data_IF_487166452100
#
_entry.id   IF_487166452100
#
_cell.length_a   1.000
_cell.length_b   1.000
_cell.length_c   1.000
_cell.angle_alpha   90.00
_cell.angle_beta   90.00
_cell.angle_gamma   90.00
#
_symmetry.space_group_name_H-M   'P 1'
#
loop_
_entity.id
_entity.type
_entity.pdbx_description
1 polymer ?
#
# COMPACT_ATOMS: atom_id res chain seq x y z
N UNK A 1 -29.15 42.09 -69.88
CA UNK A 1 -27.95 41.28 -69.38
C UNK A 1 -28.34 40.33 -68.54
N UNK A 2 -28.90 38.82 -68.78
CA UNK A 2 -29.21 38.27 -67.60
C UNK A 2 -28.16 37.32 -67.10
N UNK A 3 -27.84 37.52 -65.78
CA UNK A 3 -26.76 36.45 -65.04
C UNK A 3 -27.74 35.36 -64.96
N UNK A 4 -27.37 34.07 -65.95
CA UNK A 4 -28.23 32.99 -65.17
C UNK A 4 -27.17 32.74 -64.20
N UNK A 5 -27.50 32.38 -62.89
CA UNK A 5 -26.95 31.30 -61.89
C UNK A 5 -27.11 30.11 -62.09
N UNK A 6 -26.21 29.37 -62.78
CA UNK A 6 -25.95 28.02 -63.01
C UNK A 6 -26.21 27.47 -61.25
N UNK A 7 -27.68 27.07 -60.63
CA UNK A 7 -27.63 26.15 -59.68
C UNK A 7 -27.24 24.66 -59.87
N UNK A 8 -26.15 24.62 -59.41
CA UNK A 8 -25.66 23.13 -59.98
C UNK A 8 -26.38 22.36 -58.84
N UNK A 9 -27.46 21.27 -59.27
CA UNK A 9 -28.09 20.36 -58.78
C UNK A 9 -27.24 19.09 -57.46
N UNK A 10 -27.26 18.92 -56.91
CA UNK A 10 -26.26 18.32 -55.62
C UNK A 10 -26.66 16.72 -56.30
N UNK A 11 -25.64 15.33 -56.61
CA UNK A 11 -25.52 14.49 -57.30
C UNK A 11 -26.45 13.30 -56.04
N UNK A 12 -26.60 12.80 -56.01
CA UNK A 12 -26.83 11.33 -55.47
C UNK A 12 -25.75 10.98 -54.90
N UNK A 13 -25.17 10.23 -55.65
CA UNK A 13 -23.77 9.91 -55.63
C UNK A 13 -22.81 10.70 -54.56
N UNK A 14 -22.79 12.20 -54.99
CA UNK A 14 -21.99 13.02 -54.14
C UNK A 14 -22.60 13.10 -52.23
N UNK A 15 -23.98 12.56 -52.28
CA UNK A 15 -24.62 12.56 -50.80
C UNK A 15 -24.59 11.26 -50.43
N UNK A 16 -23.96 10.36 -51.08
CA UNK A 16 -23.47 9.07 -50.45
C UNK A 16 -22.23 9.12 -49.97
N UNK A 17 -21.39 9.47 -50.76
CA UNK A 17 -20.23 10.11 -49.85
C UNK A 17 -19.72 10.67 -49.18
N UNK A 18 -20.81 11.88 -48.98
CA UNK A 18 -20.84 12.92 -47.96
C UNK A 18 -21.39 12.08 -46.36
N UNK A 19 -22.03 11.38 -46.51
CA UNK A 19 -22.76 10.25 -45.66
C UNK A 19 -21.84 9.56 -45.22
N UNK A 20 -21.23 8.89 -46.28
CA UNK A 20 -19.51 8.13 -45.47
C UNK A 20 -19.06 8.55 -44.87
N UNK A 21 -18.50 9.89 -45.33
CA UNK A 21 -17.77 10.21 -44.84
C UNK A 21 -18.00 10.77 -43.05
N UNK A 22 -19.02 11.40 -43.19
CA UNK A 22 -19.27 12.03 -41.52
C UNK A 22 -19.67 10.79 -40.98
N UNK A 23 -20.22 9.41 -41.75
CA UNK A 23 -20.43 7.99 -40.34
C UNK A 23 -18.87 7.78 -40.05
N UNK A 24 -17.94 7.73 -41.14
CA UNK A 24 -16.54 7.10 -40.79
C UNK A 24 -15.87 8.45 -39.67
N UNK A 25 -16.15 9.25 -39.98
CA UNK A 25 -15.27 10.46 -38.78
C UNK A 25 -15.98 10.52 -37.31
N UNK A 26 -17.41 10.18 -37.11
CA UNK A 26 -18.28 9.91 -36.60
C UNK A 26 -18.01 8.91 -35.74
N UNK A 27 -17.39 7.38 -36.36
CA UNK A 27 -16.92 6.29 -35.73
C UNK A 27 -15.76 6.52 -35.02
N UNK A 28 -14.71 7.13 -35.97
CA UNK A 28 -12.99 7.34 -35.74
C UNK A 28 -13.35 8.31 -33.74
N UNK A 29 -14.37 9.46 -34.19
CA UNK A 29 -14.40 10.27 -32.54
C UNK A 29 -14.61 9.40 -31.64
N UNK A 30 -16.00 8.21 -31.99
CA UNK A 30 -16.15 7.69 -30.49
C UNK A 30 -15.46 6.53 -30.00
N UNK A 31 -14.31 6.23 -30.90
CA UNK A 31 -13.22 5.15 -30.74
C UNK A 31 -12.29 5.62 -29.73
N UNK A 32 -12.41 7.39 -30.50
CA UNK A 32 -11.03 7.90 -29.47
C UNK A 32 -11.79 8.66 -28.08
N UNK A 33 -12.70 8.82 -28.07
CA UNK A 33 -13.68 9.34 -26.83
C UNK A 33 -13.31 8.31 -25.85
N UNK A 34 -13.88 6.74 -26.12
CA UNK A 34 -13.89 5.79 -25.63
C UNK A 34 -12.41 5.09 -24.78
N UNK A 35 -11.10 5.44 -25.85
CA UNK A 35 -10.56 5.65 -25.34
C UNK A 35 -9.43 6.17 -24.35
N UNK A 36 -9.63 7.42 -24.57
CA UNK A 36 -9.83 8.31 -23.89
C UNK A 36 -10.10 8.25 -22.20
N UNK A 37 -11.73 7.63 -21.89
CA UNK A 37 -11.91 7.60 -21.08
C UNK A 37 -11.61 6.20 -20.05
N UNK A 38 -10.52 5.01 -21.13
CA UNK A 38 -10.37 4.02 -20.17
C UNK A 38 -8.90 4.08 -20.01
N UNK A 39 -8.14 5.48 -20.73
CA UNK A 39 -7.09 6.21 -20.06
C UNK A 39 -6.94 6.82 -18.78
N UNK A 40 -7.89 7.59 -18.52
CA UNK A 40 -8.64 8.62 -17.62
C UNK A 40 -8.67 7.77 -16.57
N UNK A 41 -9.79 6.49 -16.58
CA UNK A 41 -9.98 5.61 -15.54
C UNK A 41 -8.38 4.72 -14.99
N UNK A 42 -7.77 4.68 -15.64
CA UNK A 42 -6.67 4.12 -15.64
C UNK A 42 -5.34 5.37 -14.88
N UNK A 43 -4.99 5.97 -15.44
CA UNK A 43 -4.75 7.07 -14.20
C UNK A 43 -5.37 7.47 -13.28
N UNK A 44 -6.43 7.43 -12.56
CA UNK A 44 -7.26 7.50 -11.64
C UNK A 44 -6.96 6.42 -10.84
N UNK A 45 -7.18 5.60 -11.12
CA UNK A 45 -6.85 4.30 -10.12
C UNK A 45 -5.00 3.82 -9.56
N UNK A 46 -4.14 4.57 -10.83
CA UNK A 46 -2.98 4.52 -10.40
C UNK A 46 -2.92 5.81 -9.46
N UNK A 47 -3.57 6.65 -9.68
CA UNK A 47 -3.54 7.81 -8.42
C UNK A 47 -4.01 7.33 -7.11
N UNK A 48 -5.20 6.80 -7.18
CA UNK A 48 -5.29 6.04 -6.20
C UNK A 48 -4.38 5.30 -5.25
N UNK A 49 -4.02 4.07 -5.91
CA UNK A 49 -3.20 3.51 -5.52
C UNK A 49 -1.90 3.80 -4.53
N UNK A 50 -1.40 5.01 -5.91
CA UNK A 50 -0.08 5.90 -5.12
C UNK A 50 -0.37 6.32 -3.71
N UNK A 51 -1.70 6.92 -3.86
CA UNK A 51 -2.04 7.49 -2.59
C UNK A 51 -2.40 6.93 -1.17
N UNK A 52 -2.61 5.76 -1.67
CA UNK A 52 -2.85 4.35 -0.34
C UNK A 52 -1.43 3.97 -0.09
N UNK A 53 -0.63 4.12 -0.85
CA UNK A 53 0.70 3.49 -0.62
C UNK A 53 1.07 5.01 0.23
N UNK A 54 1.21 5.82 -0.11
CA UNK A 54 1.94 6.61 0.77
C UNK A 54 1.28 7.04 2.09
N UNK A 55 -0.46 6.78 2.21
CA UNK A 55 -0.90 6.45 3.35
C UNK A 55 -0.43 5.60 4.03
N UNK A 56 -0.30 4.46 3.52
CA UNK A 56 0.66 3.20 3.96
C UNK A 56 1.72 3.90 5.03
N UNK A 57 2.86 4.12 4.59
CA UNK A 57 4.07 4.55 4.99
C UNK A 57 3.23 5.96 6.31
N UNK A 58 3.07 6.81 5.83
CA UNK A 58 2.57 7.74 7.10
C UNK A 58 2.16 6.84 8.14
N UNK A 59 0.92 5.95 7.83
CA UNK A 59 0.72 5.40 9.22
C UNK A 59 1.54 4.63 10.04
N UNK A 60 2.69 3.75 9.38
CA UNK A 60 3.77 3.48 10.18
C UNK A 60 4.98 4.58 10.63
N UNK A 61 4.52 5.81 9.93
CA UNK A 61 5.35 7.02 10.84
C UNK A 61 4.29 7.54 12.03
N UNK A 62 3.15 7.67 11.80
CA UNK A 62 2.56 8.01 12.84
C UNK A 62 2.53 6.59 14.20
N UNK A 63 2.81 5.46 14.09
CA UNK A 63 2.61 4.68 14.87
C UNK A 63 4.09 4.83 15.97
N UNK A 64 4.82 5.29 15.06
CA UNK A 64 6.31 5.18 15.62
C UNK A 64 6.23 6.61 16.32
N UNK A 65 5.85 7.53 15.44
CA UNK A 65 5.88 8.59 16.00
C UNK A 65 5.57 9.06 17.70
N UNK A 66 4.38 8.37 17.50
CA UNK A 66 3.04 8.04 18.33
C UNK A 66 4.16 7.55 19.66
N UNK A 67 4.77 6.46 19.56
CA UNK A 67 5.13 5.65 20.47
C UNK A 67 6.16 6.43 21.54
N UNK A 68 7.62 7.19 20.47
CA UNK A 68 8.13 7.91 21.36
C UNK A 68 7.33 8.91 21.91
N UNK A 69 6.63 9.45 21.67
CA UNK A 69 5.78 10.45 22.66
C UNK A 69 5.15 9.70 23.76
N UNK A 70 4.63 8.53 23.64
CA UNK A 70 4.15 7.90 24.83
C UNK A 70 5.44 7.41 25.67
N UNK A 71 6.40 7.13 25.00
CA UNK A 71 8.26 6.58 25.40
C UNK A 71 8.38 8.21 26.61
N UNK A 72 8.21 8.93 26.18
CA UNK A 72 8.66 10.16 26.57
C UNK A 72 8.16 11.02 27.66
N UNK A 73 6.41 10.40 27.40
CA UNK A 73 6.04 11.08 28.40
C UNK A 73 5.82 10.12 29.60
N UNK A 74 6.59 8.69 29.93
CA UNK A 74 6.97 7.38 30.42
C UNK A 74 5.28 6.85 30.46
N UNK A 75 4.32 6.57 29.38
CA UNK A 75 3.15 6.29 29.96
C UNK A 75 3.44 5.03 29.77
N UNK A 76 2.56 3.73 30.86
CA UNK A 76 3.46 2.50 30.70
C UNK A 76 2.46 2.04 29.73
N UNK A 77 2.55 0.49 29.08
CA UNK A 77 1.91 -0.23 28.50
C UNK A 77 0.61 -0.50 28.88
N UNK A 78 0.98 -1.05 30.10
CA UNK A 78 -0.16 -1.74 30.89
C UNK A 78 0.02 -0.79 32.17
N UNK A 79 -1.78 -0.59 32.16
CA UNK A 79 -2.39 -0.21 32.67
C UNK A 79 -2.77 -0.32 34.02
N UNK A 80 -2.16 -2.04 34.09
CA UNK A 80 -2.61 -2.69 35.18
C UNK A 80 -1.91 -2.69 36.68
N UNK A 81 -2.26 -2.38 37.28
CA UNK A 81 -2.05 -1.66 38.79
C UNK A 81 -1.10 -3.44 39.45
N UNK A 82 -1.51 -4.46 38.90
CA UNK A 82 -1.23 -6.04 39.55
C UNK A 82 0.26 -6.45 38.70
N UNK A 83 0.89 -5.87 37.60
CA UNK A 83 2.64 -6.32 37.17
C UNK A 83 3.31 -5.16 37.68
N UNK A 84 4.56 -5.81 38.39
CA UNK A 84 5.63 -5.55 39.51
C UNK A 84 6.57 -4.93 38.20
N UNK A 85 6.61 -4.99 37.43
CA UNK A 85 7.53 -4.69 35.78
C UNK A 85 6.22 -3.25 35.48
N UNK A 86 7.18 -1.78 35.69
CA UNK A 86 6.39 -0.86 34.84
C UNK A 86 7.08 -1.44 33.15
N UNK A 87 6.28 -1.00 32.03
CA UNK A 87 6.82 -1.67 30.85
C UNK A 87 6.58 -0.30 29.98
N UNK A 88 7.34 0.52 29.61
CA UNK A 88 6.69 1.59 28.51
C UNK A 88 7.31 0.97 26.76
N UNK A 89 6.48 2.00 26.13
CA UNK A 89 5.97 1.83 24.73
C UNK A 89 7.74 1.77 24.35
N UNK A 90 8.16 1.11 23.34
CA UNK A 90 9.55 1.35 22.62
C UNK A 90 8.91 1.95 21.27
N UNK A 91 10.22 2.17 20.38
CA UNK A 91 9.66 2.78 19.45
C UNK A 91 9.65 1.53 18.19
N UNK A 92 10.21 0.13 18.53
CA UNK A 92 9.75 -0.97 18.15
C UNK A 92 8.30 -1.94 18.05
N UNK A 93 7.49 -1.22 18.83
CA UNK A 93 6.33 -1.98 19.37
C UNK A 93 5.17 -1.88 18.54
N UNK A 94 5.45 -0.85 17.25
CA UNK A 94 4.67 -1.49 16.15
C UNK A 94 4.67 -2.87 15.32
N UNK A 95 5.67 -3.56 16.26
CA UNK A 95 5.57 -5.15 15.46
C UNK A 95 4.55 -5.86 16.97
N UNK A 96 4.26 -5.15 18.16
CA UNK A 96 3.85 -6.18 19.16
C UNK A 96 2.62 -7.21 18.98
N UNK A 97 1.64 -6.49 17.94
CA UNK A 97 0.37 -6.57 17.60
C UNK A 97 -0.08 -8.47 17.21
N UNK A 98 0.26 -9.19 17.79
CA UNK A 98 -0.12 -10.96 18.42
C UNK A 98 0.29 -11.85 17.23
N UNK A 99 -0.04 -12.92 17.13
CA UNK A 99 1.24 -14.45 17.61
C UNK A 99 2.70 -14.08 16.47
N UNK A 100 4.04 -13.60 16.58
CA UNK A 100 4.87 -13.75 15.63
C UNK A 100 4.48 -14.83 14.34
N UNK A 101 4.30 -14.66 13.06
CA UNK A 101 4.53 -15.39 12.13
C UNK A 101 5.26 -16.60 12.34
N UNK A 102 4.76 -18.11 12.32
CA UNK A 102 5.89 -19.37 12.48
C UNK A 102 6.50 -19.64 11.44
N UNK A 103 6.27 -18.65 10.14
CA UNK A 103 7.70 -18.41 9.16
C UNK A 103 7.66 -17.55 8.80
N UNK A 104 8.86 -17.17 8.08
CA UNK A 104 9.56 -15.92 8.08
C UNK A 104 8.80 -16.08 6.02
N UNK A 105 7.95 -15.08 5.79
CA UNK A 105 6.99 -15.26 4.94
C UNK A 105 7.73 -14.32 3.28
N UNK A 106 8.38 -14.79 3.01
CA UNK A 106 9.11 -14.84 1.43
C UNK A 106 8.67 -14.07 0.58
N UNK A 107 6.80 -14.53 0.40
CA UNK A 107 5.60 -14.08 -0.53
C UNK A 107 6.52 -14.30 -2.01
N UNK A 108 5.90 -15.71 -2.46
CA UNK A 108 6.06 -15.61 -4.25
C UNK A 108 6.55 -14.65 -5.08
N UNK A 109 8.13 -14.95 -5.28
CA UNK A 109 8.60 -15.14 -6.05
C UNK A 109 9.74 -13.93 -6.14
N UNK A 110 10.12 -12.64 -5.20
CA UNK A 110 11.10 -11.57 -4.90
C UNK A 110 11.74 -12.08 -3.78
N UNK A 111 13.22 -12.69 -3.77
CA UNK A 111 13.91 -13.01 -2.38
C UNK A 111 14.56 -12.27 -1.68
N UNK A 112 14.17 -10.83 -2.27
CA UNK A 112 14.60 -9.50 -1.59
C UNK A 112 13.82 -8.89 -1.14
N UNK A 113 12.05 -9.40 -1.08
CA UNK A 113 11.06 -9.22 -0.05
C UNK A 113 10.68 -9.67 1.16
N UNK A 114 11.97 -10.61 1.61
CA UNK A 114 11.53 -11.40 2.97
C UNK A 114 10.97 -10.63 3.88
N UNK A 115 10.00 -10.34 4.97
CA UNK A 115 10.13 -10.13 5.64
C UNK A 115 8.53 -10.48 6.52
N UNK A 116 7.97 -9.07 7.19
CA UNK A 116 6.47 -9.36 8.40
C UNK A 116 5.86 -8.56 7.25
N UNK A 117 4.39 -9.44 6.81
CA UNK A 117 3.20 -8.96 6.37
C UNK A 117 2.46 -8.21 7.69
N UNK A 118 1.85 -6.58 6.97
CA UNK A 118 1.32 -6.11 8.26
C UNK A 118 0.03 -5.67 7.56
N UNK A 119 -1.39 -5.90 7.85
CA UNK A 119 -2.40 -5.18 7.26
C UNK A 119 -2.52 -3.54 8.03
N UNK A 120 -3.18 -3.10 7.94
CA UNK A 120 -3.57 -1.69 8.32
C UNK A 120 -4.78 -1.71 8.96
N UNK A 121 -5.00 -1.71 10.13
CA UNK A 121 -6.48 -1.58 10.73
C UNK A 121 -6.64 -0.50 11.19
N UNK A 122 -7.88 0.15 10.72
CA UNK A 122 -8.61 1.41 11.03
C UNK A 122 -9.26 1.57 11.93
N UNK A 123 -9.60 1.92 13.26
CA UNK A 123 -10.68 2.01 14.21
C UNK A 123 -11.66 3.45 13.81
N UNK A 124 -12.41 2.93 13.41
CA UNK A 124 -13.70 4.35 12.45
C UNK A 124 -13.97 5.19 14.05
N UNK A 125 -14.21 4.61 15.20
CA UNK A 125 -14.37 4.74 16.22
C UNK A 125 -13.63 6.41 17.32
N UNK A 126 -12.22 6.17 16.95
CA UNK A 126 -11.84 7.06 17.58
C UNK A 126 -10.10 7.18 16.67
N UNK A 127 -10.66 6.83 14.87
CA UNK A 127 -9.65 6.93 13.86
C UNK A 127 -8.13 6.78 14.38
N UNK A 128 -7.78 5.54 15.14
CA UNK A 128 -6.81 4.97 15.78
C UNK A 128 -5.96 3.90 14.98
N UNK A 129 -5.07 3.92 14.34
CA UNK A 129 -4.51 2.97 13.39
C UNK A 129 -3.79 2.36 13.83
N UNK A 130 -3.61 1.07 13.81
CA UNK A 130 -3.05 0.18 14.08
C UNK A 130 -2.21 -0.94 12.86
N UNK A 131 -1.06 -1.96 13.25
CA UNK A 131 -0.84 -2.57 12.24
C UNK A 131 -1.47 -3.98 13.09
N UNK A 132 -1.54 -4.77 12.19
CA UNK A 132 -1.82 -6.31 12.79
C UNK A 132 -1.21 -7.30 11.67
N UNK A 133 -0.51 -8.36 12.11
CA UNK A 133 0.34 -9.25 11.61
C UNK A 133 -0.23 -9.79 10.43
N UNK A 134 -0.01 -9.97 9.03
CA UNK A 134 -0.95 -10.42 8.39
C UNK A 134 0.10 -11.77 7.75
N UNK A 135 -0.36 -13.17 7.39
CA UNK A 135 0.24 -14.38 6.31
C UNK A 135 0.55 -13.10 4.89
N UNK A 136 1.42 -13.69 3.99
CA UNK A 136 1.32 -13.34 2.66
C UNK A 136 -0.06 -14.00 2.35
N UNK A 137 -0.57 -13.08 1.96
CA UNK A 137 -2.30 -13.17 0.88
C UNK A 137 -1.26 -12.83 -0.53
N UNK A 138 -2.00 -14.32 -1.51
CA UNK A 138 -2.10 -14.05 -3.04
C UNK A 138 -2.74 -12.49 -3.15
N UNK A 139 -2.21 -11.45 -3.92
CA UNK A 139 -3.30 -10.68 -4.24
C UNK A 139 -4.39 -10.80 -4.92
N UNK A 140 -4.29 -11.34 -5.94
CA UNK A 140 -5.60 -11.96 -6.92
C UNK A 140 -6.25 -12.71 -6.03
N UNK A 141 -6.30 -13.56 -5.48
CA UNK A 141 -7.11 -14.22 -4.45
C UNK A 141 -7.85 -13.05 -3.82
N UNK A 142 -7.23 -12.04 -3.16
CA UNK A 142 -7.54 -11.03 -1.71
C UNK A 142 -8.71 -9.99 -2.81
N UNK A 143 -8.01 -9.92 -4.19
CA UNK A 143 -8.59 -8.77 -4.83
C UNK A 143 -10.16 -9.51 -5.19
N UNK A 144 -10.04 -10.58 -5.72
CA UNK A 144 -11.74 -11.62 -5.89
C UNK A 144 -12.43 -12.04 -4.75
N UNK A 145 -11.55 -12.04 -3.15
CA UNK A 145 -12.43 -12.35 -2.20
C UNK A 145 -13.57 -11.45 -1.92
N UNK A 146 -14.53 -12.08 -1.46
CA UNK A 146 -16.13 -11.70 -1.77
C UNK A 146 -16.37 -10.39 0.08
N UNK A 147 -15.65 -10.74 0.51
CA UNK A 147 -15.54 -9.82 2.04
C UNK A 147 -15.54 -10.98 3.18
N UNK A 148 -15.08 -11.85 2.85
CA UNK A 148 -14.49 -12.71 4.09
C UNK A 148 -13.63 -12.77 4.94
N UNK A 149 -12.89 -12.16 4.26
CA UNK A 149 -11.60 -11.77 5.00
C UNK A 149 -11.16 -10.03 5.14
N UNK A 150 -11.28 -9.24 6.24
CA UNK A 150 -11.27 -7.76 6.60
C UNK A 150 -10.15 -7.28 5.86
N UNK A 151 -8.48 -8.30 6.02
CA UNK A 151 -7.56 -7.89 5.66
C UNK A 151 -7.31 -7.57 3.99
N UNK A 152 -7.84 -8.56 3.39
CA UNK A 152 -7.63 -9.01 2.06
C UNK A 152 -7.79 -7.81 0.92
N UNK A 153 -8.50 -6.92 1.51
CA UNK A 153 -9.31 -5.60 0.42
C UNK A 153 -9.92 -4.14 1.03
N UNK A 154 -9.12 -3.61 0.16
CA UNK A 154 -9.36 -1.81 0.62
C UNK A 154 -10.94 -2.30 -0.05
N UNK A 155 -11.46 -1.54 1.03
CA UNK A 155 -13.06 -1.14 1.35
C UNK A 155 -12.95 0.48 1.53
N UNK A 156 -14.49 1.01 0.57
CA UNK A 156 -14.46 2.13 0.93
C UNK A 156 -16.14 2.41 1.91
N UNK A 157 -15.79 3.49 3.11
CA UNK A 157 -16.66 3.86 3.90
C UNK A 157 -16.94 5.18 3.90
N UNK A 158 -18.33 5.31 3.51
CA UNK A 158 -18.88 7.03 3.74
C UNK A 158 -19.10 7.31 4.70
N UNK A 159 -18.43 8.10 5.21
CA UNK A 159 -18.37 8.93 6.53
C UNK A 159 -19.45 10.67 6.22
N UNK A 160 -19.92 11.01 6.74
CA UNK A 160 -20.66 12.15 7.26
C UNK A 160 -20.06 13.33 6.00
N UNK A 161 -18.57 13.50 5.90
CA UNK A 161 -17.70 14.55 5.62
C UNK A 161 -16.98 13.65 4.28
N UNK A 162 -17.16 12.68 3.87
CA UNK A 162 -16.56 11.99 2.64
C UNK A 162 -16.98 10.58 2.53
N UNK A 163 -15.19 10.13 2.19
CA UNK A 163 -15.05 8.93 2.23
C UNK A 163 -14.17 8.42 2.66
N UNK A 164 -13.65 6.54 2.81
CA UNK A 164 -12.34 6.87 4.01
C UNK A 164 -12.02 5.39 3.28
N UNK A 165 -11.07 4.80 2.71
CA UNK A 165 -10.48 3.28 1.99
C UNK A 165 -10.40 3.09 3.95
N UNK A 166 -10.73 1.79 3.91
CA UNK A 166 -10.48 0.91 5.22
C UNK A 166 -10.14 -0.30 4.79
N UNK A 167 -9.59 -0.90 5.88
CA UNK A 167 -9.28 -2.74 5.86
C UNK A 167 -10.42 -3.36 6.44
N UNK A 168 -11.50 -3.39 6.17
CA UNK A 168 -12.56 -3.56 7.21
C UNK A 168 -13.62 -3.94 6.77
N UNK A 169 -14.02 -5.63 6.94
CA UNK A 169 -15.11 -6.72 6.01
C UNK A 169 -16.56 -5.38 6.29
N UNK A 170 -16.78 -5.18 7.01
CA UNK A 170 -18.06 -4.36 7.66
C UNK A 170 -18.20 -3.20 6.36
N UNK A 171 -17.33 -2.11 6.01
CA UNK A 171 -17.20 -1.48 5.31
C UNK A 171 -18.28 -1.70 3.68
N UNK A 172 -19.11 -0.60 3.16
CA UNK A 172 -19.72 -1.40 2.26
C UNK A 172 -19.72 -1.48 0.65
N UNK A 173 -19.13 -0.60 0.41
CA UNK A 173 -17.86 -0.34 -1.36
C UNK A 173 -17.02 -1.40 -1.04
N UNK A 174 -16.63 -2.32 -1.88
CA UNK A 174 -15.49 -2.85 -2.65
C UNK A 174 -14.91 -2.00 -3.01
N UNK A 175 -13.70 -1.90 -3.10
CA UNK A 175 -12.37 -1.61 -4.25
C UNK A 175 -11.67 -2.93 -5.07
N UNK A 176 -10.97 -2.43 -6.43
CA UNK A 176 -10.50 -3.57 -7.04
C UNK A 176 -8.76 -3.33 -6.02
N UNK A 177 -8.49 -2.95 -5.23
CA UNK A 177 -7.23 -2.27 -4.18
C UNK A 177 -6.81 -3.76 -3.54
N UNK A 178 -5.56 -4.06 -3.47
CA UNK A 178 -5.04 -5.25 -2.08
C UNK A 178 -4.00 -4.15 -1.95
N UNK A 179 -3.93 -3.79 -0.62
CA UNK A 179 -2.92 -2.75 -0.02
C UNK A 179 -2.17 -3.97 1.52
N UNK A 180 -1.15 -4.28 1.21
CA UNK A 180 -0.14 -4.75 2.21
C UNK A 180 0.86 -3.70 2.58
N UNK A 181 1.14 -4.13 4.06
CA UNK A 181 2.77 -3.09 4.46
C UNK A 181 3.69 -4.61 4.85
N UNK A 182 4.76 -4.04 4.19
CA UNK A 182 6.08 -5.46 4.66
C UNK A 182 7.13 -4.33 5.23
N UNK A 183 7.51 -5.08 6.94
CA UNK A 183 8.29 -3.98 7.57
C UNK A 183 9.56 -5.23 7.70
N UNK A 184 10.57 -4.20 7.15
CA UNK A 184 11.89 -5.04 7.65
C UNK A 184 12.78 -4.52 8.44
N UNK A 185 13.42 -4.83 9.63
CA UNK A 185 14.44 -4.58 10.43
C UNK A 185 15.75 -3.62 9.35
N UNK A 186 16.13 -2.72 10.15
CA UNK A 186 17.58 -2.08 9.02
C UNK A 186 18.42 -2.26 10.44
N UNK A 187 19.43 -2.68 9.95
CA UNK A 187 20.65 -3.60 11.10
C UNK A 187 21.68 -3.01 10.75
N UNK A 188 22.26 -2.51 11.66
CA UNK A 188 23.43 -1.96 11.71
C UNK A 188 24.93 -3.00 12.35
N UNK A 189 25.84 -3.27 11.48
CA UNK A 189 27.35 -4.39 11.91
C UNK A 189 28.13 -3.08 11.83
N UNK A 190 28.64 -3.12 13.49
CA UNK A 190 29.62 -2.34 13.69
C UNK A 190 31.33 -2.89 13.92
N UNK A 191 31.23 -3.95 13.32
CA UNK A 191 32.89 -5.05 12.64
C UNK A 191 32.57 -4.84 11.70
N UNK A 192 32.10 -4.77 10.57
CA UNK A 192 32.04 -4.38 9.35
C UNK A 192 32.72 -3.21 8.95
N UNK A 193 33.51 -2.77 8.44
CA UNK A 193 34.15 -1.38 7.99
C UNK A 193 33.79 -0.60 6.48
N UNK A 194 32.98 -1.73 5.59
CA UNK A 194 32.47 -1.33 4.18
C UNK A 194 31.36 -1.28 3.49
N UNK A 195 30.21 -2.17 4.55
CA UNK A 195 29.27 -2.42 4.43
C UNK A 195 28.50 -2.43 5.90
N UNK A 196 28.64 -1.61 6.27
CA UNK A 196 28.10 -1.31 7.57
C UNK A 196 26.39 -1.50 7.84
N UNK A 197 25.37 -1.24 6.36
CA UNK A 197 24.22 -1.50 6.73
C UNK A 197 23.76 -2.46 6.07
N UNK A 198 23.41 -3.46 7.02
CA UNK A 198 22.85 -4.05 5.90
C UNK A 198 21.16 -4.25 5.85
N UNK A 199 20.78 -4.56 4.71
CA UNK A 199 19.01 -4.25 4.54
C UNK A 199 18.69 -5.51 4.33
N UNK A 200 18.95 -6.85 4.36
CA UNK A 200 18.60 -7.88 3.96
C UNK A 200 18.69 -8.95 5.17
N UNK A 201 19.39 -8.92 6.50
CA UNK A 201 19.68 -9.62 7.33
C UNK A 201 18.67 -10.09 8.42
N UNK A 202 17.59 -10.73 7.48
CA UNK A 202 16.44 -11.42 8.40
C UNK A 202 16.26 -12.97 7.89
N UNK A 203 17.44 -13.32 9.26
CA UNK A 203 17.29 -15.18 9.15
C UNK A 203 16.34 -15.73 9.60
N UNK A 204 15.54 -15.17 10.21
CA UNK A 204 14.61 -15.81 11.38
C UNK A 204 13.20 -14.96 11.25
N UNK A 205 12.20 -15.56 11.86
CA UNK A 205 10.52 -14.82 12.04
C UNK A 205 10.36 -13.48 12.70
N UNK A 206 11.56 -13.83 13.73
CA UNK A 206 11.02 -12.56 14.92
C UNK A 206 12.11 -11.76 14.51
N UNK A 207 12.53 -11.24 13.10
CA UNK A 207 13.08 -10.18 12.86
C UNK A 207 14.38 -9.50 13.67
N UNK A 208 14.89 -10.73 13.94
CA UNK A 208 16.32 -10.49 14.88
C UNK A 208 17.73 -9.74 13.68
N UNK A 209 18.66 -8.81 13.86
CA UNK A 209 19.79 -8.42 13.37
C UNK A 209 20.33 -9.39 13.87
N UNK A 210 20.85 -10.91 12.60
CA UNK A 210 21.34 -12.29 12.94
C UNK A 210 22.37 -12.10 11.56
N UNK A 211 23.77 -12.70 12.13
CA UNK A 211 24.65 -12.79 10.72
C UNK A 211 23.83 -13.85 9.78
N UNK A 212 24.19 -14.58 8.53
CA UNK A 212 24.30 -15.05 7.82
C UNK A 212 24.90 -16.62 8.70
N UNK A 213 25.44 -16.63 9.73
CA UNK A 213 25.57 -17.37 11.00
C UNK A 213 24.91 -18.10 11.97
N UNK A 214 23.76 -17.36 11.80
CA UNK A 214 23.32 -17.16 13.01
C UNK A 214 23.42 -16.93 14.31
N UNK A 215 25.25 -16.59 14.77
CA UNK A 215 25.45 -16.06 15.42
C UNK A 215 25.17 -14.39 16.19
N UNK A 216 24.94 -14.48 17.16
CA UNK A 216 24.43 -13.16 18.13
C UNK A 216 25.02 -12.23 18.00
N UNK A 217 25.49 -11.54 16.63
CA UNK A 217 26.39 -10.59 16.28
C UNK A 217 25.21 -9.47 17.27
N UNK A 218 26.30 -7.92 17.84
CA UNK A 218 26.19 -6.92 18.19
C UNK A 218 25.82 -6.39 17.64
N UNK A 219 24.61 -6.55 16.45
CA UNK A 219 24.26 -6.04 15.30
C UNK A 219 22.56 -4.76 16.59
N UNK A 220 22.78 -3.98 16.48
CA UNK A 220 21.75 -3.04 16.72
C UNK A 220 20.89 -2.59 16.07
N UNK A 221 19.82 -2.94 15.77
CA UNK A 221 18.34 -2.67 15.05
C UNK A 221 18.28 -1.16 14.94
N UNK A 222 18.86 -0.37 14.03
CA UNK A 222 18.65 0.90 13.99
C UNK A 222 17.57 1.78 13.21
N UNK A 223 16.96 0.95 12.56
CA UNK A 223 15.47 1.23 11.76
C UNK A 223 14.73 0.31 11.75
N UNK A 224 13.83 0.95 10.61
CA UNK A 224 12.75 -0.34 10.04
C UNK A 224 12.29 0.11 8.31
N UNK A 225 13.16 -0.93 7.50
CA UNK A 225 12.55 -0.32 6.42
C UNK A 225 10.87 -0.95 5.99
N UNK A 226 10.13 0.15 5.51
CA UNK A 226 8.77 0.21 5.25
C UNK A 226 8.64 0.03 3.77
N UNK A 227 7.96 -0.99 3.66
CA UNK A 227 7.58 -1.42 2.29
C UNK A 227 5.56 -1.13 2.42
N UNK A 228 5.07 -0.29 1.62
CA UNK A 228 3.90 -0.11 1.20
C UNK A 228 3.50 -0.07 0.15
N UNK A 229 2.95 -1.40 -0.47
CA UNK A 229 2.11 -2.41 -1.34
C UNK A 229 1.02 -2.17 -1.83
N UNK A 230 0.51 -1.65 -2.95
CA UNK A 230 -1.26 -1.42 -3.70
C UNK A 230 -0.68 -2.04 -4.76
N UNK A 231 -1.82 -3.31 -5.00
CA UNK A 231 -1.97 -4.33 -6.17
C UNK A 231 -3.51 -3.60 -6.23
N UNK A 232 -3.58 -4.01 -7.31
CA UNK A 232 -4.67 -3.94 -8.43
C UNK A 232 -4.96 -4.86 -9.64
N UNK A 233 -6.11 -5.12 -10.47
CA UNK A 233 -6.07 -5.90 -11.48
C UNK A 233 -6.98 -4.68 -11.97
N UNK A 234 -6.69 -4.79 -13.99
CA UNK A 234 -7.26 -4.18 -14.49
C UNK A 234 -7.23 -5.23 -16.23
N UNK A 235 -8.36 -5.60 -16.36
CA UNK A 235 -8.38 -7.07 -17.35
C UNK A 235 -7.71 -7.93 -16.63
N UNK A 236 -6.65 -8.53 -17.47
CA UNK A 236 -5.86 -9.80 -17.00
C UNK A 236 -4.10 -9.25 -16.83
N UNK A 237 -4.50 -7.90 -16.62
CA UNK A 237 -3.20 -7.43 -15.73
C UNK A 237 -3.50 -6.72 -14.92
N UNK A 238 -2.29 -7.47 -13.69
CA UNK A 238 -1.86 -7.12 -12.16
C UNK A 238 -0.90 -6.01 -12.44
N UNK A 239 -1.04 -5.01 -11.71
CA UNK A 239 -0.79 -3.45 -11.62
C UNK A 239 -0.62 -3.16 -10.16
N UNK A 240 0.71 -2.57 -10.14
CA UNK A 240 1.50 -2.59 -8.59
C UNK A 240 2.11 -1.17 -8.48
N UNK A 241 1.46 -0.12 -6.88
CA UNK A 241 2.22 0.99 -6.86
C UNK A 241 2.33 0.35 -5.52
N UNK A 242 3.94 0.82 -5.31
CA UNK A 242 5.37 0.18 -4.21
C UNK A 242 6.29 1.42 -3.88
N UNK A 243 5.77 1.94 -2.25
CA UNK A 243 7.04 2.87 -1.78
C UNK A 243 7.83 2.10 -0.62
N UNK A 244 8.60 2.69 -1.11
CA UNK A 244 9.79 2.24 0.11
C UNK A 244 10.42 3.30 1.01
N UNK A 245 10.42 2.97 2.04
CA UNK A 245 10.74 4.40 3.31
C UNK A 245 11.38 3.50 4.16
N UNK A 246 12.64 4.31 4.53
CA UNK A 246 13.68 3.55 5.76
C UNK A 246 13.28 5.15 6.79
N UNK A 247 12.51 4.28 7.73
CA UNK A 247 12.42 5.06 8.73
C UNK A 247 13.74 4.94 10.27
N UNK A 248 14.70 5.48 10.39
CA UNK A 248 15.53 5.34 11.57
C UNK A 248 15.24 6.14 12.56
N UNK A 249 16.23 5.09 13.72
CA UNK A 249 15.81 5.62 15.20
C UNK A 249 16.70 6.25 15.32
N UNK A 250 15.45 7.90 14.84
CA UNK A 250 16.66 9.24 15.40
C UNK A 250 16.44 9.97 16.87
N UNK A 251 16.20 9.70 17.64
CA UNK A 251 16.16 9.73 19.11
C UNK A 251 17.63 8.60 19.47
N UNK A 252 18.80 9.17 19.77
CA UNK A 252 19.96 7.96 19.57
C UNK A 252 19.68 7.23 20.94
N UNK A 253 19.67 5.96 20.50
CA UNK A 253 19.92 5.18 22.21
C UNK A 253 20.25 6.12 23.09
N UNK A 254 19.19 6.05 24.48
CA UNK A 254 19.86 6.62 25.51
C UNK A 254 20.66 4.99 26.07
N UNK A 255 21.44 4.89 26.03
CA UNK A 255 22.54 4.30 26.54
C UNK A 255 21.94 4.24 28.57
#
# INVERSE_FOLDING_TARGET
MHQRSSHAGFTLIEGIIAIGIISTAMLVGLGLAISNLTAAQANSDRIIAANLAREGIEVVRHIRDSNWLRQDANVDKDDDANNSKLTFYSWDDFYDSWPLPTTLDCGLGDPDDCGNYFDIVLDTSDFSYTLKAAPAQDAIACIADPGSNPGCRVRKNATGTGSVYVNDALAPETTIFFRRILLKPICWDALEEVENVQYDAISDVNMTCDDDDGDPVAENKIGVLVTSQVVWQRGNKTLEARIKERLYNWQGATL
#
